data_IF_904897196798
#
_entry.id   IF_904897196798
#
_cell.length_a   1.000
_cell.length_b   1.000
_cell.length_c   1.000
_cell.angle_alpha   90.00
_cell.angle_beta   90.00
_cell.angle_gamma   90.00
#
_symmetry.space_group_name_H-M   'P 1'
#
loop_
_entity.id
_entity.type
_entity.pdbx_description
1 polymer ?
#
# COMPACT_ATOMS: atom_id res chain seq x y z
N UNK A 1 26.63 3.91 -10.73
CA UNK A 1 24.87 4.23 -10.78
C UNK A 1 24.43 3.20 -11.00
N UNK A 2 23.54 2.45 -10.64
CA UNK A 2 22.46 1.88 -11.43
C UNK A 2 21.27 2.74 -11.76
N UNK A 3 21.14 2.33 -12.97
CA UNK A 3 20.01 2.93 -14.11
C UNK A 3 18.79 2.82 -13.55
N UNK A 4 17.85 3.79 -12.76
CA UNK A 4 16.18 3.48 -12.48
C UNK A 4 15.46 2.40 -13.34
N UNK A 5 14.86 1.93 -13.03
CA UNK A 5 14.15 1.28 -14.08
C UNK A 5 13.15 2.03 -14.78
N UNK A 6 12.85 1.97 -15.92
CA UNK A 6 11.34 2.57 -16.23
C UNK A 6 10.64 1.38 -16.34
N UNK A 7 9.50 1.87 -16.16
CA UNK A 7 8.12 1.00 -15.97
C UNK A 7 8.44 0.51 -17.59
N UNK A 8 8.15 -0.47 -17.70
CA UNK A 8 8.22 -1.17 -19.26
C UNK A 8 6.55 -0.87 -19.64
N UNK A 9 6.63 -1.06 -21.24
CA UNK A 9 5.32 -1.22 -22.02
C UNK A 9 3.91 -1.75 -21.60
N UNK A 10 4.77 -2.73 -21.32
CA UNK A 10 3.58 -4.44 -21.00
C UNK A 10 3.27 -4.11 -19.67
N UNK A 11 4.08 -3.31 -18.67
CA UNK A 11 3.08 -3.00 -17.67
C UNK A 11 2.64 -1.84 -17.25
N UNK A 12 2.57 -1.22 -18.29
CA UNK A 12 1.86 0.51 -18.33
C UNK A 12 0.65 -0.31 -18.83
N UNK A 13 0.74 -1.18 -19.65
CA UNK A 13 -0.89 -1.30 -20.32
C UNK A 13 -1.73 -2.05 -19.28
N UNK A 14 -1.03 -3.04 -18.23
CA UNK A 14 -1.91 -4.01 -17.37
C UNK A 14 -2.07 -3.13 -16.35
N UNK A 15 -1.46 -2.04 -16.10
CA UNK A 15 -1.64 -1.14 -14.94
C UNK A 15 -2.81 -0.22 -15.39
N UNK A 16 -2.86 0.15 -17.04
CA UNK A 16 -4.08 1.06 -17.23
C UNK A 16 -5.56 0.27 -17.31
N UNK A 17 -5.17 -1.02 -17.59
CA UNK A 17 -6.55 -2.01 -17.29
C UNK A 17 -6.86 -2.06 -15.81
N UNK A 18 -6.28 -2.22 -15.22
CA UNK A 18 -6.51 -2.05 -13.91
C UNK A 18 -6.93 -0.51 -13.44
N UNK A 19 -6.29 0.27 -14.00
CA UNK A 19 -6.63 1.85 -13.33
C UNK A 19 -8.18 2.17 -14.27
N UNK A 20 -8.33 1.74 -15.17
CA UNK A 20 -10.10 1.48 -15.62
C UNK A 20 -10.90 1.03 -14.82
N UNK A 21 -10.65 -0.29 -14.51
CA UNK A 21 -11.62 -1.35 -13.86
C UNK A 21 -11.92 -0.66 -12.77
N UNK A 22 -11.12 0.04 -11.81
CA UNK A 22 -11.24 0.79 -10.26
C UNK A 22 -11.86 2.53 -10.49
N UNK A 23 -11.61 2.95 -11.80
CA UNK A 23 -11.95 4.03 -12.00
C UNK A 23 -10.86 5.25 -11.49
N UNK A 24 -9.45 4.41 -11.42
CA UNK A 24 -8.70 5.62 -10.75
C UNK A 24 -8.19 6.87 -12.16
N UNK A 25 -7.96 7.75 -11.44
CA UNK A 25 -7.99 9.03 -12.39
C UNK A 25 -6.66 9.52 -11.56
N UNK A 26 -6.05 10.60 -12.73
CA UNK A 26 -4.55 11.14 -12.47
C UNK A 26 -4.27 11.24 -11.16
N UNK A 27 -5.20 11.57 -10.39
CA UNK A 27 -4.81 12.05 -8.86
C UNK A 27 -5.30 11.06 -8.04
N UNK A 28 -5.41 9.72 -8.45
CA UNK A 28 -5.30 8.85 -7.71
C UNK A 28 -3.86 7.86 -7.43
N UNK A 29 -2.96 7.84 -8.62
CA UNK A 29 -1.67 7.46 -8.62
C UNK A 29 -0.24 8.16 -9.47
N UNK A 30 0.69 8.16 -9.12
CA UNK A 30 1.85 8.25 -9.73
C UNK A 30 2.90 7.66 -10.04
N UNK A 31 3.92 8.13 -10.39
CA UNK A 31 5.24 6.94 -11.00
C UNK A 31 6.23 7.50 -10.18
N UNK A 32 6.93 6.86 -9.49
CA UNK A 32 8.02 7.26 -8.86
C UNK A 32 9.31 5.64 -9.08
N UNK A 33 10.32 6.05 -9.72
CA UNK A 33 11.40 5.53 -9.77
C UNK A 33 10.87 4.17 -10.23
N UNK A 34 10.11 4.14 -10.95
CA UNK A 34 9.88 2.88 -11.56
C UNK A 34 8.58 1.88 -10.73
N UNK A 35 8.12 2.51 -10.16
CA UNK A 35 6.73 1.86 -9.45
C UNK A 35 5.57 2.86 -9.46
N UNK A 36 4.56 2.62 -9.32
CA UNK A 36 3.32 3.12 -9.14
C UNK A 36 2.97 3.29 -8.23
N UNK A 37 2.74 4.30 -7.35
CA UNK A 37 2.16 4.76 -6.32
C UNK A 37 0.95 4.98 -5.82
N UNK A 38 0.11 4.50 -5.25
CA UNK A 38 -1.62 4.63 -5.08
C UNK A 38 -1.48 5.54 -3.77
N UNK A 39 -2.31 6.50 -4.28
CA UNK A 39 -2.36 7.19 -3.29
C UNK A 39 -3.81 7.01 -2.01
N UNK A 40 -3.77 7.06 -1.05
CA UNK A 40 -4.79 6.86 0.01
C UNK A 40 -6.77 6.72 -0.58
N UNK A 41 -6.74 7.95 -1.37
CA UNK A 41 -8.25 7.83 -2.16
C UNK A 41 -7.94 6.66 -3.24
N UNK A 42 -7.06 6.00 -4.11
CA UNK A 42 -6.86 4.94 -4.90
C UNK A 42 -7.28 3.88 -4.19
N UNK A 43 -6.09 4.01 -3.28
CA UNK A 43 -6.76 2.95 -2.41
C UNK A 43 -8.08 2.08 -1.69
N UNK A 44 -9.17 3.51 -1.57
CA UNK A 44 -10.09 3.29 -1.36
C UNK A 44 -11.00 2.57 -2.02
N UNK A 45 -10.72 3.45 -3.60
CA UNK A 45 -11.35 3.32 -4.96
C UNK A 45 -11.60 1.57 -4.89
N UNK A 46 -9.88 1.09 -4.61
CA UNK A 46 -9.53 -0.04 -5.25
C UNK A 46 -10.55 -1.08 -4.17
N UNK A 47 -10.50 -0.84 -3.08
CA UNK A 47 -11.38 -1.82 -1.93
C UNK A 47 -12.50 -1.18 -2.13
N UNK A 48 -13.35 -0.50 -2.55
CA UNK A 48 -14.48 -0.55 -3.28
C UNK A 48 -15.16 -1.32 -4.18
N UNK A 49 -14.12 -1.48 -5.40
CA UNK A 49 -14.35 -1.68 -6.38
C UNK A 49 -14.44 -3.83 -5.93
N UNK A 50 -13.23 -4.19 -5.29
CA UNK A 50 -13.53 -5.56 -4.88
C UNK A 50 -14.20 -6.16 -4.06
N UNK A 51 -15.07 -5.06 -3.22
CA UNK A 51 -15.94 -5.22 -2.48
C UNK A 51 -15.54 -6.13 -1.02
N UNK A 52 -14.29 -5.18 -0.70
CA UNK A 52 -13.54 -6.04 0.53
C UNK A 52 -13.52 -5.18 1.51
N UNK A 53 -13.50 -5.72 2.63
CA UNK A 53 -13.29 -5.33 4.28
C UNK A 53 -12.33 -5.61 5.08
N UNK A 54 -12.15 -4.23 5.56
CA UNK A 54 -10.53 -4.62 6.58
C UNK A 54 -10.75 -4.10 8.07
N UNK A 55 -10.36 -5.30 8.82
CA UNK A 55 -10.14 -5.03 9.81
C UNK A 55 -8.53 -5.18 9.91
N UNK A 56 -8.66 -4.23 11.25
CA UNK A 56 -7.02 -4.09 11.38
C UNK A 56 -7.07 -4.38 13.10
N UNK A 57 -5.85 -4.84 13.39
CA UNK A 57 -5.38 -5.21 14.73
C UNK A 57 -4.31 -4.85 15.50
N UNK A 58 -3.82 -4.66 16.25
CA UNK A 58 -2.44 -4.28 17.11
C UNK A 58 -1.93 -5.65 17.16
N UNK A 59 -0.83 -5.78 17.05
CA UNK A 59 -0.07 -6.82 17.31
C UNK A 59 1.22 -6.53 18.59
N UNK A 60 0.95 -7.02 19.32
CA UNK A 60 1.70 -6.67 21.20
C UNK A 60 3.35 -6.87 20.64
N UNK A 61 3.10 -8.36 20.23
CA UNK A 61 4.27 -8.97 20.58
C UNK A 61 5.34 -8.26 19.51
N UNK A 62 4.83 -7.23 18.62
CA UNK A 62 6.20 -6.53 17.45
C UNK A 62 5.71 -4.96 18.06
N UNK A 63 4.89 -4.33 19.08
CA UNK A 63 4.59 -3.38 19.39
C UNK A 63 5.42 -2.59 20.47
N UNK A 64 6.02 -1.63 20.73
CA UNK A 64 7.28 -1.24 21.56
C UNK A 64 6.74 0.30 21.66
N UNK A 65 5.97 0.78 22.18
CA UNK A 65 5.70 1.81 22.63
C UNK A 65 6.91 2.81 23.15
N UNK A 66 7.82 2.48 24.07
CA UNK A 66 8.79 3.32 24.98
C UNK A 66 9.83 2.97 23.42
N UNK A 67 9.62 2.05 22.58
CA UNK A 67 10.71 2.60 21.27
C UNK A 67 10.05 3.29 20.16
N UNK A 68 8.83 3.98 20.50
CA UNK A 68 8.37 4.53 18.99
C UNK A 68 8.21 3.51 18.17
N UNK A 69 8.02 2.13 18.52
CA UNK A 69 7.57 1.26 17.30
C UNK A 69 6.14 0.34 17.75
N UNK A 70 5.57 0.27 16.17
CA UNK A 70 4.37 -0.12 15.65
C UNK A 70 4.27 -1.14 14.80
N UNK A 71 3.40 -1.99 15.19
CA UNK A 71 2.98 -3.19 13.99
C UNK A 71 1.44 -3.42 14.34
N UNK A 72 0.71 -3.36 13.24
CA UNK A 72 -0.51 -3.30 13.04
C UNK A 72 -1.08 -4.69 12.01
N UNK A 73 -1.83 -5.55 12.16
CA UNK A 73 -2.33 -6.60 11.02
C UNK A 73 -3.59 -6.35 10.65
N UNK A 74 -3.64 -6.12 8.84
CA UNK A 74 -4.82 -5.99 8.45
C UNK A 74 -5.36 -7.21 7.94
N UNK A 75 -6.72 -8.05 8.10
CA UNK A 75 -7.13 -8.54 7.30
C UNK A 75 -8.25 -8.00 6.57
N UNK A 76 -8.17 -8.63 5.25
CA UNK A 76 -9.19 -7.74 4.44
C UNK A 76 -9.82 -9.02 3.31
N UNK A 77 -11.21 -8.88 3.25
CA UNK A 77 -11.91 -10.19 2.81
C UNK A 77 -13.00 -9.73 2.09
N UNK A 78 -13.22 -10.89 1.31
CA UNK A 78 -14.30 -10.38 0.12
C UNK A 78 -15.52 -10.86 0.11
N UNK A 79 -16.84 -11.01 -0.77
CA UNK A 79 -17.96 -11.33 -0.34
C UNK A 79 -17.43 -12.91 -0.97
N UNK A 80 -16.74 -13.20 -1.59
CA UNK A 80 -16.61 -14.79 -2.38
C UNK A 80 -15.58 -15.62 -1.26
N UNK A 81 -15.45 -15.20 -0.15
CA UNK A 81 -14.71 -15.78 0.62
C UNK A 81 -13.53 -15.74 0.86
N UNK A 82 -12.37 -14.84 -0.31
CA UNK A 82 -11.15 -14.69 0.04
C UNK A 82 -10.35 -14.02 1.17
N UNK A 83 -9.45 -14.12 1.42
CA UNK A 83 -9.35 -13.68 2.90
C UNK A 83 -7.33 -13.13 2.50
N UNK A 84 -6.84 -12.17 3.39
CA UNK A 84 -5.34 -12.04 3.00
C UNK A 84 -5.55 -10.82 4.31
N UNK A 85 -4.14 -11.23 5.04
CA UNK A 85 -3.67 -10.76 5.95
C UNK A 85 -2.48 -10.23 5.65
N UNK A 86 -2.17 -8.78 6.19
CA UNK A 86 -0.84 -8.17 6.03
C UNK A 86 -0.63 -6.94 7.45
N UNK A 87 0.80 -6.88 7.32
CA UNK A 87 1.35 -6.34 8.42
C UNK A 87 1.94 -4.95 8.21
N UNK A 88 1.63 -4.28 9.02
CA UNK A 88 2.64 -2.54 8.67
C UNK A 88 3.01 -2.14 10.06
N UNK A 89 4.03 -1.77 9.69
CA UNK A 89 4.97 -1.84 10.51
C UNK A 89 5.40 0.23 10.27
N UNK A 90 5.48 0.35 11.83
CA UNK A 90 6.64 2.00 11.67
C UNK A 90 7.38 2.56 12.83
N UNK A 91 8.28 3.49 12.51
CA UNK A 91 8.92 3.54 13.88
C UNK A 91 9.28 4.76 13.76
N UNK A 92 9.82 5.26 14.42
CA UNK A 92 10.13 6.76 14.84
C UNK A 92 11.79 7.04 13.63
N UNK A 93 12.10 5.50 13.44
CA UNK A 93 13.56 5.58 12.48
C UNK A 93 12.29 5.68 10.81
N UNK A 94 11.59 5.05 10.67
CA UNK A 94 10.83 4.87 9.07
C UNK A 94 9.70 5.63 8.96
N UNK A 95 9.66 6.81 10.04
CA UNK A 95 8.41 7.32 9.33
C UNK A 95 8.63 8.95 9.95
N UNK A 96 8.57 10.06 9.25
CA UNK A 96 8.51 11.38 9.59
C UNK A 96 7.51 11.57 10.00
N UNK A 97 6.67 11.63 10.15
CA UNK A 97 5.27 11.75 11.04
C UNK A 97 4.97 11.54 12.14
N UNK A 98 4.80 12.72 13.19
CA UNK A 98 4.47 12.66 14.47
C UNK A 98 3.37 11.44 14.72
N UNK A 99 2.50 10.70 13.65
CA UNK A 99 1.88 9.73 14.32
C UNK A 99 1.89 8.03 13.51
N UNK A 100 3.25 7.63 14.36
CA UNK A 100 3.64 6.12 13.75
C UNK A 100 2.51 5.29 13.75
N UNK A 101 1.83 5.38 14.34
CA UNK A 101 0.75 4.03 14.61
C UNK A 101 -0.55 4.24 13.38
N UNK A 102 -0.74 5.72 12.86
CA UNK A 102 -1.57 5.95 12.22
C UNK A 102 -0.71 5.27 10.80
N UNK A 103 0.03 5.17 10.57
CA UNK A 103 1.25 4.94 9.43
C UNK A 103 0.83 3.78 9.74
N UNK A 104 1.26 3.12 10.48
CA UNK A 104 1.09 1.44 10.63
C UNK A 104 0.23 0.79 9.87
N UNK A 105 -1.19 1.57 10.45
CA UNK A 105 -2.65 1.32 10.14
C UNK A 105 -2.83 1.09 8.46
N UNK A 106 -2.38 2.54 7.57
CA UNK A 106 -2.41 2.77 6.34
C UNK A 106 -1.25 1.57 5.88
N UNK A 107 -0.12 1.57 6.40
CA UNK A 107 0.63 0.45 5.50
C UNK A 107 -0.02 -0.82 5.40
N UNK A 108 -0.71 -1.55 6.42
CA UNK A 108 -0.87 -2.79 6.62
C UNK A 108 -2.14 -2.75 6.00
N UNK A 109 -3.22 -2.20 6.25
CA UNK A 109 -4.49 -1.74 4.98
C UNK A 109 -4.45 -1.26 3.36
N UNK A 110 -3.55 -0.99 3.02
CA UNK A 110 -2.86 -0.40 1.84
C UNK A 110 -2.09 -1.96 1.52
N UNK A 111 -1.34 -2.59 1.80
CA UNK A 111 -0.63 -4.17 1.29
C UNK A 111 -1.68 -4.97 1.15
N UNK A 112 -2.68 -5.03 2.35
CA UNK A 112 -4.04 -5.81 2.34
C UNK A 112 -4.56 -5.06 1.33
N UNK A 113 -5.35 -4.77 0.70
CA UNK A 113 -6.26 -4.07 -0.72
C UNK A 113 -5.21 -4.31 -1.72
N UNK A 114 -3.98 -4.14 -1.74
CA UNK A 114 -3.40 -4.13 -2.78
C UNK A 114 -3.30 -5.76 -3.01
N UNK A 115 -2.94 -6.72 -2.11
CA UNK A 115 -2.41 -8.02 -2.53
C UNK A 115 -3.65 -8.95 -2.30
N UNK A 116 -5.21 -8.30 -2.13
CA UNK A 116 -5.89 -8.86 -2.37
C UNK A 116 -6.85 -8.75 -3.75
N UNK A 117 -6.63 -7.26 -4.24
CA UNK A 117 -6.96 -7.40 -5.34
C UNK A 117 -5.95 -7.41 -6.65
N UNK A 118 -4.90 -8.03 -5.99
CA UNK A 118 -3.63 -8.92 -7.10
C UNK A 118 -3.04 -7.62 -7.66
N UNK A 119 -3.18 -6.44 -7.45
CA UNK A 119 -2.22 -5.35 -7.85
C UNK A 119 -0.59 -5.32 -7.81
N UNK A 120 -0.65 -6.55 -6.62
CA UNK A 120 0.94 -7.06 -6.07
C UNK A 120 1.91 -7.15 -7.47
N UNK A 121 0.63 -7.81 -8.72
CA UNK A 121 1.30 -8.76 -9.76
C UNK A 121 2.25 -7.45 -10.57
N UNK A 122 1.87 -6.38 -10.23
CA UNK A 122 2.63 -5.26 -10.82
C UNK A 122 3.49 -4.41 -9.75
N UNK A 123 4.57 -3.45 -10.32
CA UNK A 123 5.34 -2.63 -9.38
C UNK A 123 4.27 -1.59 -8.49
N UNK A 124 3.43 -1.90 -7.50
CA UNK A 124 2.58 -1.09 -6.68
C UNK A 124 2.93 -1.22 -5.56
N UNK A 125 3.31 0.54 -4.82
CA UNK A 125 3.04 0.96 -3.32
C UNK A 125 2.24 1.52 -3.09
N UNK A 126 2.17 1.75 -1.65
CA UNK A 126 0.85 2.95 -1.51
C UNK A 126 1.69 3.88 -1.02
N UNK A 127 1.05 5.02 -1.20
CA UNK A 127 1.62 6.66 -0.65
C UNK A 127 2.27 6.63 0.71
N UNK A 128 1.47 5.41 1.48
CA UNK A 128 2.05 5.57 3.05
C UNK A 128 3.77 5.25 2.76
N UNK A 129 4.12 4.49 1.79
CA UNK A 129 5.58 3.54 1.76
C UNK A 129 6.82 4.79 0.69
N UNK A 130 6.06 5.85 0.07
CA UNK A 130 6.66 6.01 -0.75
C UNK A 130 7.78 7.03 -0.44
N UNK A 131 7.86 7.10 1.14
CA UNK A 131 9.11 7.64 1.51
C UNK A 131 10.63 6.80 1.17
N UNK A 132 10.30 5.74 1.30
CA UNK A 132 11.09 4.79 0.99
C UNK A 132 11.76 4.82 -0.41
N UNK A 133 11.32 5.46 -1.36
CA UNK A 133 11.65 5.26 -2.76
C UNK A 133 12.55 7.00 -3.02
N UNK A 134 11.89 7.72 -2.36
CA UNK A 134 12.48 9.30 -2.74
C UNK A 134 14.06 9.19 -1.38
N UNK A 135 14.06 8.45 -0.72
CA UNK A 135 15.43 8.35 -0.04
C UNK A 135 16.57 7.89 -0.85
N UNK A 136 15.77 7.21 -1.86
CA UNK A 136 16.95 6.33 -2.96
C UNK A 136 17.66 7.04 -4.29
N UNK A 137 16.38 8.67 -4.23
CA UNK A 137 16.95 9.71 -5.62
C UNK A 137 18.48 10.33 -5.19
#
# INVERSE_FOLDING_TARGET
MAKRKAIDEETRELFKSFAERFGLVRQDFFELHGVYIITRRGIEKIARGCNVSVTLEPVPEFTNVSEDKYCIKATARTLEGEKVETFGESSGKNTRIAYPISIAEKRAKARAVLQISKLYSLPVHSEDEADEFQEES
#
